data_IF_234111421450
#
_entry.id   IF_234111421450
#
_cell.length_a   1.000
_cell.length_b   1.000
_cell.length_c   1.000
_cell.angle_alpha   90.00
_cell.angle_beta   90.00
_cell.angle_gamma   90.00
#
_symmetry.space_group_name_H-M   'P 1'
#
loop_
_entity.id
_entity.type
_entity.pdbx_description
1 polymer ?
#
# COMPACT_ATOMS: atom_id res chain seq x y z
N UNK A 1 -16.28 -12.39 -20.20
CA UNK A 1 -16.78 -12.79 -19.45
C UNK A 1 -15.85 -13.66 -18.55
N UNK A 2 -15.15 -14.89 -18.95
CA UNK A 2 -14.03 -15.88 -18.16
C UNK A 2 -13.19 -14.67 -17.45
N UNK A 3 -12.81 -13.49 -17.70
CA UNK A 3 -11.57 -12.87 -17.06
C UNK A 3 -12.64 -12.15 -15.60
N UNK A 4 -13.43 -11.77 -16.05
CA UNK A 4 -14.06 -11.49 -14.57
C UNK A 4 -14.66 -12.25 -13.39
N UNK A 5 -15.00 -13.47 -14.12
CA UNK A 5 -15.30 -14.63 -13.52
C UNK A 5 -13.98 -15.03 -12.27
N UNK A 6 -13.04 -14.42 -12.71
CA UNK A 6 -11.78 -15.20 -11.79
C UNK A 6 -11.44 -13.96 -10.75
N UNK A 7 -11.53 -12.77 -10.96
CA UNK A 7 -12.15 -12.16 -9.36
C UNK A 7 -12.94 -12.16 -8.85
N UNK A 8 -14.32 -12.49 -9.57
CA UNK A 8 -15.27 -12.69 -8.38
C UNK A 8 -14.57 -14.34 -7.63
N UNK A 9 -14.47 -14.95 -7.88
CA UNK A 9 -14.21 -16.04 -7.63
C UNK A 9 -13.03 -16.06 -5.92
N UNK A 10 -11.88 -15.03 -6.30
CA UNK A 10 -10.81 -14.94 -5.74
C UNK A 10 -11.30 -13.78 -4.37
N UNK A 11 -12.34 -13.06 -4.80
CA UNK A 11 -12.37 -11.82 -3.91
C UNK A 11 -12.57 -12.09 -2.43
N UNK A 12 -13.41 -13.22 -1.98
CA UNK A 12 -14.09 -13.56 -0.80
C UNK A 12 -12.58 -14.17 -0.29
N UNK A 13 -11.42 -14.38 -0.46
CA UNK A 13 -9.98 -14.74 -0.10
C UNK A 13 -9.72 -13.29 0.13
N UNK A 14 -9.67 -12.38 -0.17
CA UNK A 14 -8.99 -11.35 -0.49
C UNK A 14 -9.85 -10.56 0.43
N UNK A 15 -11.13 -10.23 0.71
CA UNK A 15 -11.67 -9.67 1.61
C UNK A 15 -11.36 -10.21 2.80
N UNK A 16 -11.40 -11.98 3.22
CA UNK A 16 -11.23 -12.16 4.28
C UNK A 16 -9.83 -12.10 4.58
N UNK A 17 -8.97 -12.02 4.04
CA UNK A 17 -7.29 -11.35 4.41
C UNK A 17 -7.48 -9.70 4.81
N UNK A 18 -8.22 -9.15 4.03
CA UNK A 18 -8.44 -7.43 4.06
C UNK A 18 -8.56 -7.28 5.77
N UNK A 19 -9.95 -8.33 6.02
CA UNK A 19 -10.59 -8.93 6.95
C UNK A 19 -10.03 -9.05 8.35
N UNK A 20 -9.00 -9.93 8.68
CA UNK A 20 -8.18 -9.87 9.40
C UNK A 20 -7.26 -8.61 9.76
N UNK A 21 -6.64 -8.47 8.35
CA UNK A 21 -5.58 -7.28 8.40
C UNK A 21 -6.13 -5.62 9.22
N UNK A 22 -7.21 -5.24 9.09
CA UNK A 22 -7.83 -4.47 9.33
C UNK A 22 -9.04 -4.10 10.71
N UNK A 23 -9.01 -5.96 11.07
CA UNK A 23 -10.33 -6.22 12.22
C UNK A 23 -9.37 -5.47 13.73
N UNK A 24 -10.15 -4.87 14.32
CA UNK A 24 -9.49 -4.31 15.45
C UNK A 24 -9.62 -5.45 17.01
N UNK A 25 -8.75 -5.11 17.70
CA UNK A 25 -9.45 -6.16 18.87
C UNK A 25 -10.13 -5.10 19.76
N UNK A 26 -10.17 -5.56 21.24
CA UNK A 26 -11.10 -5.00 22.03
C UNK A 26 -10.32 -4.00 22.20
N UNK A 27 -8.95 -3.26 21.96
CA UNK A 27 -8.57 -2.33 22.38
C UNK A 27 -8.36 -0.82 21.56
N UNK A 28 -8.94 -1.70 20.48
CA UNK A 28 -8.81 -0.74 18.94
C UNK A 28 -7.73 -1.10 18.31
N UNK A 29 -6.66 -2.19 18.53
CA UNK A 29 -5.89 -2.39 17.69
C UNK A 29 -5.76 -2.97 16.79
N UNK A 30 -5.03 -2.98 15.27
CA UNK A 30 -5.35 -3.79 14.26
C UNK A 30 -4.20 -3.96 13.53
N UNK A 31 -3.47 -5.19 12.95
CA UNK A 31 -2.38 -5.27 12.48
C UNK A 31 -1.78 -4.60 11.50
N UNK A 32 -2.96 -4.31 10.29
CA UNK A 32 -2.31 -3.15 9.76
C UNK A 32 -1.81 -1.80 10.91
N UNK A 33 -2.48 -1.35 11.77
CA UNK A 33 -2.20 -0.28 12.80
C UNK A 33 -0.98 -0.76 13.36
N UNK A 34 -1.04 -1.69 13.56
CA UNK A 34 0.51 -2.09 14.22
C UNK A 34 1.79 -2.08 12.95
N UNK A 35 1.66 -2.29 12.20
CA UNK A 35 2.34 -1.84 11.19
C UNK A 35 2.64 -0.26 10.83
N UNK A 36 1.35 0.58 10.65
CA UNK A 36 1.79 1.83 10.39
C UNK A 36 2.17 2.31 11.58
N UNK A 37 2.09 2.13 13.20
CA UNK A 37 2.91 2.76 14.44
C UNK A 37 4.49 2.26 14.60
N UNK A 38 4.89 1.08 13.85
CA UNK A 38 6.16 0.68 13.98
C UNK A 38 6.98 1.57 12.69
N UNK A 39 6.70 1.85 11.56
CA UNK A 39 6.87 3.27 10.95
C UNK A 39 6.90 4.12 11.31
N UNK A 40 6.14 4.48 11.54
CA UNK A 40 5.84 6.01 12.55
C UNK A 40 7.01 6.36 13.33
N UNK A 41 6.84 5.23 14.73
CA UNK A 41 8.16 5.03 15.55
C UNK A 41 9.60 5.23 15.40
N UNK A 42 10.01 4.82 13.80
CA UNK A 42 11.27 4.85 14.02
C UNK A 42 11.78 5.91 13.01
N UNK A 43 10.09 7.18 12.35
CA UNK A 43 10.51 8.21 11.21
C UNK A 43 10.85 9.39 12.37
N UNK A 44 11.47 10.24 11.48
CA UNK A 44 11.37 11.77 11.93
C UNK A 44 11.33 12.56 10.52
N UNK A 45 11.08 14.15 10.28
CA UNK A 45 10.75 14.78 9.89
C UNK A 45 11.28 14.52 8.48
N UNK A 46 12.08 14.28 7.80
CA UNK A 46 12.74 14.14 6.64
C UNK A 46 11.96 12.49 6.36
N UNK A 47 12.03 11.20 7.24
CA UNK A 47 12.12 10.06 7.12
C UNK A 47 10.96 9.32 6.79
N UNK A 48 10.04 10.77 7.35
CA UNK A 48 8.58 9.95 7.71
C UNK A 48 7.50 10.27 6.17
N UNK A 49 7.66 10.91 5.12
CA UNK A 49 7.10 10.17 3.93
C UNK A 49 7.51 9.05 3.13
N UNK A 50 8.74 9.32 3.28
CA UNK A 50 9.27 7.79 2.79
C UNK A 50 8.65 6.12 3.60
N UNK A 51 8.84 6.53 4.81
CA UNK A 51 8.27 5.32 5.42
C UNK A 51 7.04 5.31 5.51
N UNK A 52 6.01 6.50 5.91
CA UNK A 52 4.83 6.40 4.85
C UNK A 52 4.68 5.74 3.95
N UNK A 53 5.21 6.05 2.90
CA UNK A 53 4.93 5.08 1.43
C UNK A 53 5.20 3.73 1.88
N UNK A 54 6.17 3.50 2.53
CA UNK A 54 6.65 1.80 2.80
C UNK A 54 5.79 1.23 3.31
N UNK A 55 5.45 2.07 4.62
CA UNK A 55 4.54 1.41 5.30
C UNK A 55 3.05 1.03 4.58
N UNK A 56 2.62 1.96 3.76
CA UNK A 56 1.54 1.68 3.09
C UNK A 56 1.69 1.04 1.86
N UNK A 57 2.45 0.63 1.03
CA UNK A 57 3.11 -0.56 0.64
C UNK A 57 3.11 -2.03 1.04
N UNK A 58 3.54 -2.16 2.27
CA UNK A 58 3.47 -3.41 3.11
C UNK A 58 2.25 -3.63 3.58
N UNK A 59 1.43 -2.52 4.23
CA UNK A 59 0.12 -2.73 4.55
C UNK A 59 -0.95 -2.78 2.92
N UNK A 60 -0.50 -2.32 2.01
CA UNK A 60 -1.51 -3.00 0.74
C UNK A 60 -1.34 -4.33 0.12
N UNK A 61 0.02 -4.91 0.60
CA UNK A 61 -0.06 -5.95 -0.25
C UNK A 61 -1.08 -7.10 0.38
N UNK A 62 -1.87 -6.73 1.28
CA UNK A 62 -2.99 -7.92 2.36
C UNK A 62 -4.08 -7.01 1.79
N UNK A 63 -4.63 -5.67 1.92
CA UNK A 63 -5.15 -4.60 2.01
C UNK A 63 -5.40 -3.62 0.50
N UNK A 64 -5.71 -4.54 -0.37
CA UNK A 64 -5.44 -4.09 -1.77
C UNK A 64 -6.54 -3.46 -2.16
N UNK A 65 -7.17 -2.01 -1.34
CA UNK A 65 -8.12 -1.52 -1.26
C UNK A 65 -7.76 0.21 -0.86
N UNK A 66 -7.91 0.77 -1.37
CA UNK A 66 -7.00 2.15 -1.33
C UNK A 66 -8.09 2.72 -0.11
N UNK A 67 -9.44 2.70 -0.20
CA UNK A 67 -10.46 3.21 0.43
C UNK A 67 -10.30 2.46 1.88
N UNK A 68 -9.87 1.08 1.50
CA UNK A 68 -9.91 0.39 3.47
C UNK A 68 -8.63 0.48 3.83
N UNK A 69 -7.49 0.90 3.37
CA UNK A 69 -6.25 1.01 3.88
C UNK A 69 -6.40 2.76 3.92
N UNK A 70 -6.76 3.99 3.77
CA UNK A 70 -6.69 4.74 4.36
C UNK A 70 -7.45 4.97 5.62
N UNK A 71 -8.80 4.15 5.46
CA UNK A 71 -9.17 3.76 6.83
C UNK A 71 -8.86 3.88 8.00
N UNK A 72 -7.85 3.05 8.00
CA UNK A 72 -6.86 1.89 8.79
C UNK A 72 -5.91 3.04 9.33
N UNK A 73 -5.69 3.27 7.77
CA UNK A 73 -3.39 4.07 8.25
C UNK A 73 -4.10 5.78 8.24
N UNK A 74 -5.01 6.20 7.73
CA UNK A 74 -5.10 7.75 7.82
C UNK A 74 -5.13 8.24 9.06
N UNK A 75 -5.81 7.27 10.16
CA UNK A 75 -6.25 7.98 11.67
C UNK A 75 -4.88 8.16 12.57
N UNK A 76 -3.92 7.42 11.66
CA UNK A 76 -2.78 6.99 12.30
C UNK A 76 -1.25 8.22 11.41
N UNK A 77 -1.44 7.69 10.50
CA UNK A 77 -0.70 8.62 9.90
C UNK A 77 -0.79 10.14 10.01
N UNK A 78 -2.00 10.59 9.52
CA UNK A 78 -2.27 12.40 9.51
C UNK A 78 -1.86 12.54 10.62
N UNK A 79 -2.36 12.49 11.81
CA UNK A 79 -1.58 12.88 13.33
C UNK A 79 -0.31 13.03 13.58
N UNK A 80 0.26 11.70 13.03
CA UNK A 80 1.88 11.60 13.41
C UNK A 80 2.77 12.57 12.42
N UNK A 81 2.40 12.60 11.21
CA UNK A 81 2.91 13.55 10.06
C UNK A 81 2.65 15.23 10.89
N UNK A 82 1.46 15.33 11.22
CA UNK A 82 1.01 16.82 11.93
C UNK A 82 2.22 16.98 12.81
N UNK A 83 2.58 16.09 13.50
CA UNK A 83 3.51 15.97 15.22
C UNK A 83 4.66 16.52 14.59
N UNK A 84 4.90 15.59 13.71
CA UNK A 84 6.26 15.75 12.82
C UNK A 84 6.73 17.14 11.96
N UNK A 85 5.30 18.55 11.64
CA UNK A 85 5.37 19.50 10.71
C UNK A 85 5.21 19.04 9.68
N UNK A 86 4.42 17.93 9.20
CA UNK A 86 4.87 17.69 7.49
C UNK A 86 3.42 17.75 6.86
N UNK A 87 3.89 18.43 5.82
CA UNK A 87 1.99 18.66 5.57
C UNK A 87 1.35 18.07 5.22
N UNK A 88 0.13 17.90 4.77
CA UNK A 88 -1.41 16.87 4.89
C UNK A 88 -1.20 15.99 3.43
N UNK A 89 -1.07 16.96 2.93
CA UNK A 89 -1.13 16.34 1.24
C UNK A 89 0.10 15.61 1.12
N UNK A 90 1.34 15.82 2.19
CA UNK A 90 2.64 15.32 1.45
C UNK A 90 2.37 13.61 2.47
N UNK A 91 1.66 13.62 3.45
CA UNK A 91 1.49 12.44 4.21
C UNK A 91 0.51 11.88 3.59
N UNK A 92 -0.91 12.35 2.37
CA UNK A 92 -1.36 11.66 2.27
C UNK A 92 -0.97 11.01 0.79
N UNK A 93 -0.31 12.07 0.46
CA UNK A 93 0.17 11.08 -1.42
C UNK A 93 1.03 10.19 -0.66
N UNK A 94 1.81 10.31 0.42
CA UNK A 94 2.97 8.77 0.59
C UNK A 94 1.76 7.79 0.78
N UNK A 95 0.80 7.75 1.52
CA UNK A 95 0.08 6.45 2.02
C UNK A 95 -0.81 5.99 0.48
N UNK A 96 -0.99 6.90 -0.48
CA UNK A 96 -1.82 6.37 -1.83
C UNK A 96 -0.58 6.47 -3.03
N UNK A 97 0.80 6.87 -2.82
CA UNK A 97 1.65 6.54 -3.80
C UNK A 97 1.96 4.80 -3.30
N UNK A 98 2.52 4.34 -2.23
CA UNK A 98 2.37 3.27 -1.35
C UNK A 98 1.56 2.20 -1.73
N UNK A 99 0.33 2.39 -1.65
CA UNK A 99 -0.76 1.87 -2.29
C UNK A 99 -0.94 1.49 -3.60
N UNK A 100 -0.82 2.51 -4.22
CA UNK A 100 -0.56 2.17 -5.86
C UNK A 100 1.04 1.30 -5.93
N UNK A 101 2.04 1.50 -5.66
CA UNK A 101 2.98 0.53 -5.71
C UNK A 101 2.88 -0.94 -5.68
N UNK A 102 2.74 -1.32 -4.30
CA UNK A 102 2.61 -2.60 -4.77
C UNK A 102 1.17 -3.38 -5.25
N UNK A 103 0.17 -2.69 -5.68
CA UNK A 103 -0.76 -3.10 -6.70
C UNK A 103 -0.09 -3.33 -7.32
N UNK A 104 1.15 -3.24 -8.02
CA UNK A 104 1.98 -3.57 -9.73
C UNK A 104 1.99 -4.47 -9.07
N UNK A 105 2.30 -5.58 -8.52
CA UNK A 105 3.12 -7.37 -8.36
C UNK A 105 1.61 -7.67 -7.79
N UNK A 106 0.57 -7.44 -7.91
CA UNK A 106 -1.10 -7.89 -7.32
C UNK A 106 -1.36 -8.88 -8.58
N UNK A 107 -1.53 -9.57 -8.89
CA UNK A 107 -2.03 -10.67 -9.73
C UNK A 107 -3.62 -10.33 -10.18
N UNK A 108 -4.39 -9.79 -9.05
CA UNK A 108 -5.79 -9.69 -8.88
C UNK A 108 -6.36 -8.46 -9.91
N UNK A 109 -5.29 -7.45 -9.75
CA UNK A 109 -5.91 -6.59 -10.81
C UNK A 109 -5.67 -6.90 -11.95
N UNK A 110 -4.69 -7.90 -12.48
CA UNK A 110 -4.00 -8.34 -13.89
C UNK A 110 -5.07 -9.39 -14.36
N UNK A 111 -5.74 -10.02 -13.97
CA UNK A 111 -6.86 -11.25 -14.16
C UNK A 111 -7.27 -10.75 -14.80
N UNK A 112 -8.46 -9.79 -15.14
CA UNK A 112 -9.63 -9.86 -16.14
C UNK A 112 -8.75 -9.31 -17.77
N UNK A 113 -7.36 -8.90 -17.63
CA UNK A 113 -6.31 -8.47 -19.01
C UNK A 113 -5.60 -9.80 -18.86
N UNK A 114 -5.28 -10.32 -18.42
CA UNK A 114 -4.97 -11.69 -18.59
C UNK A 114 -5.51 -12.73 -18.95
N UNK A 115 -6.55 -12.84 -18.78
CA UNK A 115 -7.69 -13.43 -19.44
C UNK A 115 -8.16 -13.23 -21.04
N UNK A 116 -8.30 -11.94 -21.27
CA UNK A 116 -8.42 -11.43 -22.41
C UNK A 116 -6.72 -11.95 -23.52
N UNK A 117 -5.94 -11.88 -23.16
CA UNK A 117 -4.95 -12.35 -23.30
C UNK A 117 -4.38 -13.43 -23.42
N UNK A 118 -4.80 -14.16 -22.77
CA UNK A 118 -4.66 -15.72 -22.56
C UNK A 118 -3.26 -16.02 -21.86
N UNK A 119 -3.22 -15.00 -21.34
CA UNK A 119 -1.78 -15.33 -20.35
C UNK A 119 -1.93 -15.67 -19.19
N UNK A 120 -1.12 -16.23 -18.38
CA UNK A 120 -0.93 -16.71 -16.97
C UNK A 120 -0.73 -15.48 -16.04
N UNK A 121 -0.63 -15.33 -14.96
CA UNK A 121 -0.30 -14.27 -13.84
C UNK A 121 1.56 -15.02 -13.97
N UNK A 122 2.26 -16.07 -13.87
CA UNK A 122 3.04 -16.17 -13.66
C UNK A 122 4.40 -15.59 -15.16
N UNK A 123 3.43 -15.49 -16.95
CA UNK A 123 4.08 -15.06 -17.35
C UNK A 123 4.50 -13.63 -17.43
N UNK A 124 3.81 -12.71 -16.61
CA UNK A 124 3.79 -11.21 -15.99
C UNK A 124 4.55 -11.09 -14.49
N UNK A 125 4.70 -12.00 -14.05
CA UNK A 125 5.05 -11.45 -12.38
C UNK A 125 6.51 -11.30 -12.64
N UNK A 126 7.57 -12.14 -13.05
CA UNK A 126 8.83 -11.94 -13.52
C UNK A 126 9.35 -9.77 -13.72
N UNK A 127 8.78 -9.98 -15.15
CA UNK A 127 8.57 -8.20 -14.87
C UNK A 127 7.97 -6.93 -14.09
N UNK A 128 6.81 -7.84 -13.88
CA UNK A 128 6.31 -6.74 -12.45
C UNK A 128 6.66 -6.29 -11.52
N UNK A 129 7.97 -7.91 -10.96
CA UNK A 129 8.78 -7.58 -9.62
C UNK A 129 9.61 -6.57 -10.18
N UNK A 130 10.76 -6.70 -11.47
CA UNK A 130 11.62 -5.61 -11.42
C UNK A 130 11.08 -3.93 -11.25
N UNK A 131 9.82 -4.09 -12.19
CA UNK A 131 8.98 -2.75 -12.39
C UNK A 131 9.15 -1.85 -10.83
N UNK A 132 8.47 -3.06 -10.25
CA UNK A 132 8.51 -2.65 -8.63
C UNK A 132 9.23 -2.55 -8.14
N UNK A 133 10.49 -3.06 -8.13
CA UNK A 133 11.79 -2.73 -7.11
C UNK A 133 11.92 -1.23 -7.35
N UNK A 134 12.25 -1.38 -9.05
CA UNK A 134 12.90 -0.15 -9.45
C UNK A 134 11.95 1.12 -9.00
N UNK A 135 10.55 0.91 -9.07
CA UNK A 135 9.45 2.45 -8.89
C UNK A 135 9.72 2.54 -7.74
N UNK A 136 9.97 1.66 -6.51
CA UNK A 136 10.35 1.82 -5.07
C UNK A 136 11.54 2.21 -4.74
N UNK A 137 12.56 2.12 -5.28
CA UNK A 137 13.23 3.03 -5.34
C UNK A 137 13.15 4.51 -5.35
N UNK A 138 12.74 4.73 -6.64
CA UNK A 138 12.86 6.16 -7.41
C UNK A 138 11.35 6.49 -6.20
N UNK A 139 10.52 6.49 -6.12
CA UNK A 139 9.70 6.53 -5.10
C UNK A 139 10.48 7.47 -3.85
N UNK A 140 11.06 6.48 -2.78
CA UNK A 140 11.84 6.26 -1.75
C UNK A 140 12.73 7.64 -1.84
N UNK A 141 13.61 7.69 -3.01
CA UNK A 141 14.94 8.70 -3.66
C UNK A 141 13.72 10.40 -3.78
N UNK A 142 12.67 10.24 -4.36
CA UNK A 142 11.22 10.90 -4.16
C UNK A 142 11.16 11.95 -3.50
N UNK A 143 10.57 11.44 -2.48
CA UNK A 143 10.24 11.25 -1.18
C UNK A 143 11.39 12.09 -0.17
N UNK A 144 12.36 11.49 -0.01
CA UNK A 144 13.63 11.78 0.61
C UNK A 144 13.90 13.46 0.03
N UNK A 145 14.11 13.60 -1.40
CA UNK A 145 14.41 14.85 -2.38
C UNK A 145 13.51 15.90 -1.99
N UNK A 146 12.17 15.65 -1.73
CA UNK A 146 11.06 16.30 -1.59
C UNK A 146 11.09 17.07 0.22
N UNK A 147 11.56 16.25 0.77
CA UNK A 147 11.68 16.39 2.41
C UNK A 147 12.96 16.92 2.29
N UNK A 148 13.84 17.14 2.01
CA UNK A 148 15.37 17.95 1.96
C UNK A 148 14.65 19.35 0.94
N UNK A 149 13.65 19.14 0.29
CA UNK A 149 13.87 20.73 -0.74
C UNK A 149 12.81 21.70 -0.37
N UNK A 150 11.64 21.25 0.12
CA UNK A 150 10.76 21.70 0.75
C UNK A 150 9.95 21.26 1.94
#
# INVERSE_FOLDING_TARGET
>A
AGGAAGVLLQFPFYAGIMGMMVAANAEGVSLAGVISEFFVSVSNNVTFPMLSFLAAGVVNFFVPSGGGQWAVQGPIMMPAGANLGIDAGRTAMAIAWGDQWTNMIQPFWALPALGIAKLSARDIMGYLVIVTLFVGVVACLGFLAWAAWF
#
